data_IF_043208252178
#
_entry.id   IF_043208252178
#
_cell.length_a   1.000
_cell.length_b   1.000
_cell.length_c   1.000
_cell.angle_alpha   90.00
_cell.angle_beta   90.00
_cell.angle_gamma   90.00
#
_symmetry.space_group_name_H-M   'P 1'
#
loop_
_entity.id
_entity.type
_entity.pdbx_description
1 polymer ?
#
# COMPACT_ATOMS: atom_id res chain seq x y z
N UNK A 1 -78.06 10.72 -11.75
CA UNK A 1 -79.18 10.61 -12.74
C UNK A 1 -78.30 10.17 -14.19
N UNK A 2 -78.38 9.52 -14.85
CA UNK A 2 -79.27 8.91 -15.91
C UNK A 2 -78.51 8.83 -16.92
N UNK A 3 -77.96 7.81 -17.56
CA UNK A 3 -78.77 6.72 -17.94
C UNK A 3 -77.87 6.48 -18.90
N UNK A 4 -77.45 4.71 -18.94
CA UNK A 4 -78.12 3.65 -19.68
C UNK A 4 -77.89 3.81 -21.17
N UNK A 5 -77.15 2.73 -21.53
CA UNK A 5 -77.55 1.58 -21.78
C UNK A 5 -78.02 1.13 -23.48
N UNK A 6 -77.38 -0.04 -24.08
CA UNK A 6 -77.59 -0.78 -25.41
C UNK A 6 -77.27 -0.64 -26.76
N UNK A 7 -76.63 -1.48 -27.80
CA UNK A 7 -76.95 -2.53 -27.98
C UNK A 7 -75.84 -3.36 -28.97
N UNK A 8 -75.50 -4.06 -28.48
CA UNK A 8 -75.30 -5.70 -29.24
C UNK A 8 -75.52 -5.71 -30.84
N UNK A 9 -74.17 -6.44 -30.94
CA UNK A 9 -74.64 -7.31 -32.66
C UNK A 9 -74.48 -7.40 -34.16
N UNK A 10 -73.12 -8.05 -34.26
CA UNK A 10 -73.10 -8.80 -35.44
C UNK A 10 -72.33 -7.92 -36.43
N UNK A 11 -70.97 -9.12 -36.27
CA UNK A 11 -70.92 -9.89 -37.72
C UNK A 11 -69.05 -11.37 -37.54
N UNK A 12 -69.24 -12.12 -37.36
CA UNK A 12 -68.42 -12.95 -38.00
C UNK A 12 -68.02 -13.04 -38.96
N UNK A 13 -66.80 -13.20 -39.40
CA UNK A 13 -66.11 -13.17 -40.68
C UNK A 13 -65.05 -12.38 -41.01
N UNK A 14 -63.82 -12.90 -40.60
CA UNK A 14 -62.40 -12.88 -41.18
C UNK A 14 -61.31 -13.24 -40.84
N UNK A 15 -61.43 -14.28 -40.27
CA UNK A 15 -60.13 -15.15 -39.71
C UNK A 15 -59.69 -16.16 -41.08
N UNK A 16 -58.70 -15.98 -41.30
CA UNK A 16 -57.81 -16.83 -42.61
C UNK A 16 -56.83 -15.89 -43.96
N UNK A 17 -55.90 -15.38 -43.17
CA UNK A 17 -54.83 -14.96 -43.92
C UNK A 17 -53.64 -13.74 -43.68
N UNK A 18 -53.59 -14.02 -41.66
CA UNK A 18 -52.71 -13.24 -41.27
C UNK A 18 -51.42 -13.97 -40.22
N UNK A 19 -51.84 -15.37 -40.71
CA UNK A 19 -50.64 -16.38 -39.78
C UNK A 19 -49.43 -16.71 -40.39
N UNK A 20 -49.16 -16.00 -41.60
CA UNK A 20 -47.69 -17.27 -42.53
C UNK A 20 -46.60 -15.78 -42.97
N UNK A 21 -46.64 -14.26 -41.93
CA UNK A 21 -45.69 -13.31 -41.69
C UNK A 21 -44.83 -13.37 -40.71
N UNK A 22 -45.51 -13.47 -39.63
CA UNK A 22 -44.92 -13.49 -38.42
C UNK A 22 -43.97 -14.68 -37.64
N UNK A 23 -43.65 -15.82 -38.69
CA UNK A 23 -42.99 -17.13 -37.88
C UNK A 23 -41.36 -16.79 -38.88
N UNK A 24 -41.05 -15.47 -39.66
CA UNK A 24 -40.07 -15.72 -40.61
C UNK A 24 -39.16 -14.32 -39.92
N UNK A 25 -39.53 -13.15 -38.61
CA UNK A 25 -39.09 -12.53 -38.29
C UNK A 25 -38.77 -12.64 -36.74
N UNK A 26 -39.27 -13.23 -36.18
CA UNK A 26 -39.34 -14.22 -34.76
C UNK A 26 -37.95 -14.92 -35.09
N UNK A 27 -37.67 -15.15 -35.86
CA UNK A 27 -36.27 -16.38 -35.79
C UNK A 27 -34.66 -15.74 -36.10
N UNK A 28 -34.93 -14.74 -36.99
CA UNK A 28 -33.76 -13.91 -36.77
C UNK A 28 -33.26 -12.94 -35.56
N UNK A 29 -34.42 -12.31 -34.59
CA UNK A 29 -33.95 -11.86 -33.22
C UNK A 29 -33.39 -12.62 -32.56
N UNK A 30 -33.99 -14.05 -32.24
CA UNK A 30 -33.37 -15.10 -31.79
C UNK A 30 -32.14 -15.29 -32.00
N UNK A 31 -31.30 -15.66 -33.26
CA UNK A 31 -30.15 -16.00 -33.60
C UNK A 31 -29.07 -14.43 -33.34
N UNK A 32 -29.32 -13.05 -33.33
CA UNK A 32 -28.45 -11.85 -32.99
C UNK A 32 -28.52 -12.16 -31.59
N UNK A 33 -29.05 -12.41 -30.77
CA UNK A 33 -29.02 -12.48 -29.21
C UNK A 33 -27.80 -13.19 -28.73
N UNK A 34 -27.62 -14.54 -29.83
CA UNK A 34 -26.09 -15.54 -29.46
C UNK A 34 -24.60 -15.09 -29.16
N UNK A 35 -24.64 -14.15 -30.38
CA UNK A 35 -23.44 -13.07 -30.18
C UNK A 35 -22.70 -13.21 -28.41
N UNK A 36 -23.18 -14.04 -27.42
CA UNK A 36 -22.14 -13.76 -26.36
C UNK A 36 -20.77 -13.25 -26.95
N UNK A 37 -20.26 -12.40 -25.84
CA UNK A 37 -19.18 -12.07 -25.97
C UNK A 37 -18.54 -13.22 -25.33
N UNK A 38 -18.01 -13.67 -26.16
CA UNK A 38 -16.83 -14.82 -25.39
C UNK A 38 -15.85 -13.95 -25.00
N UNK A 39 -15.92 -14.12 -23.74
CA UNK A 39 -15.22 -13.46 -22.93
C UNK A 39 -13.60 -14.01 -23.45
N UNK A 40 -12.60 -13.25 -24.25
CA UNK A 40 -11.43 -13.87 -24.40
C UNK A 40 -10.94 -14.27 -23.22
N UNK A 41 -10.02 -15.80 -23.35
CA UNK A 41 -9.61 -16.41 -21.77
C UNK A 41 -8.46 -15.36 -21.75
N UNK A 42 -8.16 -15.09 -20.32
CA UNK A 42 -6.95 -14.69 -19.98
C UNK A 42 -5.93 -15.01 -20.56
N UNK A 43 -4.76 -14.78 -21.61
CA UNK A 43 -3.44 -15.14 -22.12
C UNK A 43 -2.21 -14.63 -21.08
N UNK A 44 -1.30 -15.56 -21.43
CA UNK A 44 -0.26 -14.98 -20.89
C UNK A 44 1.25 -15.27 -21.60
N UNK A 45 1.80 -14.11 -22.13
CA UNK A 45 2.95 -13.57 -22.79
C UNK A 45 4.00 -13.83 -22.34
N UNK A 46 5.22 -13.98 -22.89
CA UNK A 46 6.36 -14.12 -21.78
C UNK A 46 7.15 -13.39 -22.99
N UNK A 47 7.95 -12.74 -21.97
CA UNK A 47 8.81 -11.52 -22.36
C UNK A 47 10.26 -11.76 -22.02
N UNK A 48 11.35 -11.89 -22.84
CA UNK A 48 12.47 -11.91 -22.48
C UNK A 48 13.53 -10.17 -22.65
N UNK A 49 14.38 -10.60 -21.94
CA UNK A 49 15.57 -9.47 -21.54
C UNK A 49 15.57 -8.75 -22.96
N UNK A 50 16.40 -9.68 -23.80
CA UNK A 50 16.93 -9.26 -25.06
C UNK A 50 15.54 -8.99 -26.30
N UNK A 51 14.17 -9.10 -25.85
CA UNK A 51 13.46 -8.52 -26.25
C UNK A 51 12.87 -10.38 -27.26
N UNK A 52 12.82 -10.92 -26.80
CA UNK A 52 12.89 -12.92 -27.77
C UNK A 52 12.68 -13.60 -26.02
N UNK A 53 11.78 -14.56 -25.83
CA UNK A 53 10.32 -14.27 -27.45
C UNK A 53 10.03 -13.15 -27.77
N UNK A 54 9.39 -11.95 -26.75
CA UNK A 54 8.65 -11.27 -26.87
C UNK A 54 9.50 -10.07 -26.27
N UNK A 55 9.44 -8.54 -26.86
CA UNK A 55 9.62 -7.55 -26.15
C UNK A 55 8.86 -7.10 -25.17
N UNK A 56 8.82 -6.12 -24.07
CA UNK A 56 7.78 -5.95 -23.18
C UNK A 56 7.37 -4.60 -23.72
N UNK A 57 7.56 -4.06 -24.41
CA UNK A 57 7.15 -2.71 -26.06
C UNK A 57 6.44 -3.54 -26.68
N UNK A 58 6.45 -4.67 -27.01
CA UNK A 58 5.52 -5.53 -27.66
C UNK A 58 4.40 -6.42 -26.91
N UNK A 59 5.17 -6.78 -26.01
CA UNK A 59 3.89 -7.78 -24.97
C UNK A 59 2.73 -6.68 -24.51
N UNK A 60 3.22 -5.29 -24.05
CA UNK A 60 2.12 -4.53 -23.70
C UNK A 60 1.06 -3.92 -25.14
N UNK A 61 1.85 -3.68 -25.90
CA UNK A 61 1.12 -2.93 -27.29
C UNK A 61 -0.16 -5.12 -27.68
N UNK A 62 -0.03 -6.10 -27.45
CA UNK A 62 -0.77 -6.89 -27.61
C UNK A 62 -1.60 -7.49 -26.43
N UNK A 63 -1.38 -7.23 -24.88
CA UNK A 63 -1.81 -7.55 -23.87
C UNK A 63 -3.43 -7.11 -24.22
N UNK A 64 -4.48 -7.85 -23.82
CA UNK A 64 -5.82 -7.75 -23.45
C UNK A 64 -6.34 -7.23 -21.88
N UNK A 65 -7.37 -7.00 -21.71
CA UNK A 65 -8.02 -6.82 -20.25
C UNK A 65 -7.77 -8.54 -20.10
N UNK A 66 -7.53 -8.68 -18.86
CA UNK A 66 -6.69 -9.54 -17.33
C UNK A 66 -5.91 -10.39 -18.06
N UNK A 67 -4.95 -9.95 -18.81
CA UNK A 67 -3.87 -10.97 -19.27
C UNK A 67 -3.10 -10.89 -18.55
N UNK A 68 -1.82 -11.73 -18.46
CA UNK A 68 -0.70 -12.02 -17.59
C UNK A 68 0.48 -11.78 -18.72
N UNK A 69 1.29 -10.87 -18.20
CA UNK A 69 2.77 -11.20 -18.91
C UNK A 69 3.93 -11.72 -17.81
N UNK A 70 4.48 -12.74 -17.99
CA UNK A 70 5.91 -13.23 -17.23
C UNK A 70 7.09 -12.57 -17.96
N UNK A 71 8.41 -12.37 -17.17
CA UNK A 71 8.93 -11.32 -17.39
C UNK A 71 9.95 -12.53 -17.07
N UNK A 72 11.17 -13.13 -18.25
CA UNK A 72 11.76 -14.13 -17.81
C UNK A 72 13.01 -13.50 -16.86
N UNK A 73 14.01 -14.19 -16.03
CA UNK A 73 14.81 -13.73 -15.55
C UNK A 73 15.93 -12.86 -16.26
N UNK A 74 16.61 -11.50 -16.12
CA UNK A 74 17.57 -10.76 -16.78
C UNK A 74 17.55 -9.58 -16.05
N UNK A 75 18.16 -8.52 -16.87
CA UNK A 75 18.54 -6.97 -16.99
C UNK A 75 17.26 -6.32 -18.03
N UNK A 76 16.19 -5.64 -17.87
CA UNK A 76 15.65 -4.81 -18.70
C UNK A 76 16.08 -3.48 -19.02
N UNK A 77 17.13 -3.23 -19.30
CA UNK A 77 17.42 -1.89 -19.63
C UNK A 77 16.18 -1.27 -20.67
N UNK A 78 16.40 0.31 -19.70
CA UNK A 78 15.74 1.14 -20.78
C UNK A 78 14.52 0.79 -20.88
N UNK A 79 13.46 -0.22 -20.00
CA UNK A 79 12.47 -0.94 -20.56
C UNK A 79 11.06 0.25 -19.73
N UNK A 80 11.00 1.57 -19.99
CA UNK A 80 9.71 1.92 -19.88
C UNK A 80 8.66 1.25 -20.16
N UNK A 81 7.54 1.60 -19.22
CA UNK A 81 6.26 0.81 -19.89
C UNK A 81 5.27 2.23 -19.16
N UNK A 82 3.92 2.31 -19.84
CA UNK A 82 2.75 2.92 -19.56
C UNK A 82 1.44 1.70 -19.81
N UNK A 83 0.95 0.89 -18.57
CA UNK A 83 -0.33 0.62 -18.37
C UNK A 83 -1.17 1.58 -17.96
N UNK A 84 -2.21 1.37 -19.20
CA UNK A 84 -3.50 2.34 -19.08
C UNK A 84 -4.44 1.30 -19.01
N UNK A 85 -5.72 1.66 -18.00
CA UNK A 85 -6.84 1.67 -18.21
C UNK A 85 -7.27 -0.01 -18.22
N UNK A 86 -6.31 -1.20 -18.08
CA UNK A 86 -6.53 -2.48 -18.01
C UNK A 86 -6.58 -3.45 -16.54
N UNK A 87 -7.07 -4.53 -16.38
CA UNK A 87 -6.40 -5.50 -15.62
C UNK A 87 -5.69 -6.12 -16.56
N UNK A 88 -4.41 -6.01 -15.58
CA UNK A 88 -2.49 -6.74 -15.76
C UNK A 88 -2.08 -7.32 -15.11
N UNK A 89 -1.67 -7.99 -14.73
CA UNK A 89 -0.87 -9.18 -13.83
C UNK A 89 0.91 -9.20 -14.81
N UNK A 90 1.52 -8.29 -14.65
CA UNK A 90 2.99 -8.45 -15.06
C UNK A 90 3.78 -9.12 -13.76
N UNK A 91 4.37 -10.33 -13.97
CA UNK A 91 5.54 -11.10 -13.03
C UNK A 91 6.73 -12.01 -13.33
N UNK A 92 7.64 -11.21 -12.74
CA UNK A 92 8.88 -12.12 -13.28
C UNK A 92 8.56 -13.38 -12.56
N UNK A 93 9.51 -14.57 -13.45
CA UNK A 93 9.54 -15.60 -13.40
C UNK A 93 11.22 -16.09 -12.63
N UNK A 94 11.26 -16.86 -11.69
CA UNK A 94 12.39 -17.36 -11.30
C UNK A 94 12.91 -16.38 -10.52
N UNK A 95 14.29 -16.02 -10.86
CA UNK A 95 15.58 -15.06 -10.71
C UNK A 95 14.02 -13.56 -11.07
N UNK A 96 14.63 -12.93 -9.85
CA UNK A 96 13.67 -11.79 -10.17
C UNK A 96 14.57 -10.55 -11.18
N UNK A 97 13.38 -10.35 -11.84
CA UNK A 97 13.72 -9.49 -13.48
C UNK A 97 14.67 -8.22 -12.78
N UNK A 98 15.41 -7.33 -12.99
CA UNK A 98 15.72 -6.02 -12.79
C UNK A 98 15.31 -4.89 -13.67
N UNK A 99 14.45 -4.45 -13.68
CA UNK A 99 14.10 -3.22 -14.53
C UNK A 99 14.95 -2.02 -13.77
N UNK A 100 15.96 -1.74 -15.03
CA UNK A 100 16.79 -0.51 -14.74
C UNK A 100 17.12 0.64 -15.71
N UNK A 101 17.20 1.78 -14.69
CA UNK A 101 16.86 3.03 -15.57
C UNK A 101 18.05 3.64 -15.64
N UNK A 102 19.71 3.24 -15.30
CA UNK A 102 20.85 3.09 -15.56
C UNK A 102 20.79 4.04 -14.74
N UNK A 103 20.25 5.32 -13.99
CA UNK A 103 20.87 6.27 -13.46
C UNK A 103 19.99 7.60 -13.81
N UNK A 104 19.72 7.43 -15.59
CA UNK A 104 19.09 8.36 -16.50
C UNK A 104 18.14 9.18 -16.39
N UNK A 105 17.56 10.37 -16.30
CA UNK A 105 16.20 10.55 -15.84
C UNK A 105 15.65 9.74 -17.57
N UNK A 106 14.30 9.59 -16.72
CA UNK A 106 13.22 8.44 -16.99
C UNK A 106 12.02 9.56 -18.19
N UNK A 107 12.71 10.23 -18.87
CA UNK A 107 11.84 10.83 -20.30
C UNK A 107 10.50 11.81 -19.63
N UNK A 108 9.41 11.95 -19.95
CA UNK A 108 8.24 13.06 -19.73
C UNK A 108 7.22 11.96 -18.28
N UNK A 109 7.79 11.07 -18.75
CA UNK A 109 7.09 10.10 -17.69
C UNK A 109 7.64 10.37 -15.69
N UNK A 110 8.77 10.61 -15.63
CA UNK A 110 9.23 10.68 -14.20
C UNK A 110 9.03 9.33 -13.62
N UNK A 111 9.30 8.46 -14.37
CA UNK A 111 9.08 6.70 -13.81
C UNK A 111 9.82 5.65 -14.84
N UNK A 112 10.14 4.88 -13.85
CA UNK A 112 10.13 3.46 -15.36
C UNK A 112 9.31 2.83 -15.66
N UNK A 113 7.96 2.66 -14.60
CA UNK A 113 7.06 2.19 -14.99
C UNK A 113 5.73 3.43 -14.63
N UNK A 114 5.06 3.38 -15.13
CA UNK A 114 3.61 4.61 -15.18
C UNK A 114 2.40 3.48 -14.94
N UNK A 115 1.92 3.89 -14.20
CA UNK A 115 -0.12 2.59 -14.22
C UNK A 115 -0.89 4.03 -14.30
N UNK A 116 -1.60 4.18 -15.57
CA UNK A 116 -2.33 5.39 -15.62
C UNK A 116 -3.66 4.44 -15.54
N UNK A 117 -4.53 4.07 -14.70
CA UNK A 117 -5.38 3.47 -14.13
C UNK A 117 -5.94 2.01 -14.04
N UNK A 118 -6.89 1.42 -14.65
CA UNK A 118 -7.04 -0.08 -14.68
C UNK A 118 -6.85 -0.73 -13.00
N UNK A 119 -6.91 -1.85 -13.01
CA UNK A 119 -6.46 -3.07 -12.33
C UNK A 119 -5.29 -3.74 -12.73
N UNK A 120 -3.51 -3.26 -12.03
CA UNK A 120 -2.30 -3.45 -12.12
C UNK A 120 -1.78 -4.59 -11.49
N UNK A 121 -1.19 -5.60 -11.22
CA UNK A 121 -0.63 -6.95 -10.27
C UNK A 121 0.96 -6.97 -10.60
N UNK A 122 1.76 -6.28 -9.93
CA UNK A 122 3.45 -6.25 -10.26
C UNK A 122 4.21 -7.12 -9.22
N UNK A 123 4.65 -8.12 -10.27
CA UNK A 123 4.84 -9.19 -8.89
C UNK A 123 6.23 -9.82 -9.11
N UNK A 124 7.13 -9.91 -8.05
CA UNK A 124 7.97 -10.72 -8.32
C UNK A 124 9.20 -9.78 -9.21
N UNK A 125 9.12 -8.25 -9.27
CA UNK A 125 9.81 -7.39 -9.70
C UNK A 125 10.99 -6.96 -9.12
N UNK A 126 12.57 -6.33 -9.35
CA UNK A 126 13.37 -5.38 -8.92
C UNK A 126 13.49 -3.69 -9.70
N UNK A 127 12.86 -3.40 -9.44
CA UNK A 127 13.07 -1.46 -10.13
C UNK A 127 14.67 -0.50 -9.27
N UNK A 128 15.31 -0.29 -10.17
CA UNK A 128 16.54 0.09 -9.69
C UNK A 128 17.05 1.25 -10.81
N UNK A 129 17.47 2.87 -9.94
CA UNK A 129 17.87 3.80 -10.61
C UNK A 129 16.96 4.50 -11.53
N UNK A 130 15.89 4.95 -10.95
CA UNK A 130 14.77 5.63 -11.32
C UNK A 130 15.15 7.14 -11.07
N UNK A 131 15.49 7.91 -12.13
CA UNK A 131 15.73 9.66 -12.12
C UNK A 131 15.45 10.50 -12.51
N UNK A 132 14.55 11.70 -12.60
CA UNK A 132 13.88 12.35 -13.54
C UNK A 132 14.44 14.18 -13.01
N UNK A 133 14.65 14.79 -13.67
CA UNK A 133 15.49 16.26 -14.35
C UNK A 133 15.17 17.10 -12.99
N UNK A 134 13.81 16.51 -12.42
CA UNK A 134 13.29 17.55 -11.00
C UNK A 134 13.83 16.74 -9.64
N UNK A 135 14.03 15.11 -9.65
CA UNK A 135 14.78 14.27 -8.42
C UNK A 135 13.08 13.93 -8.32
N UNK A 136 12.29 13.58 -9.02
CA UNK A 136 11.26 13.08 -8.45
C UNK A 136 10.72 11.59 -9.27
N UNK A 137 12.17 10.84 -10.17
CA UNK A 137 12.12 9.55 -10.67
C UNK A 137 11.73 8.29 -10.05
N UNK A 138 10.21 7.82 -10.17
CA UNK A 138 10.00 6.92 -9.67
C UNK A 138 10.36 5.29 -10.28
N UNK A 139 10.82 4.50 -9.08
CA UNK A 139 10.38 3.18 -9.87
C UNK A 139 8.83 2.57 -10.54
N UNK A 140 8.16 3.22 -9.61
CA UNK A 140 6.43 3.01 -10.48
C UNK A 140 5.92 4.23 -10.16
N UNK A 141 5.29 4.97 -10.81
CA UNK A 141 4.66 5.90 -10.57
C UNK A 141 3.09 5.36 -11.11
N UNK A 142 1.92 5.72 -9.78
CA UNK A 142 0.69 5.54 -10.48
C UNK A 142 -0.29 6.86 -10.44
N UNK A 143 -0.81 6.73 -11.38
CA UNK A 143 -1.48 8.13 -11.87
C UNK A 143 -3.05 7.90 -11.60
N UNK A 144 -3.54 6.50 -10.94
CA UNK A 144 -4.90 6.29 -10.98
C UNK A 144 -5.35 4.53 -10.91
N UNK A 145 -6.31 4.30 -10.52
CA UNK A 145 -6.87 2.98 -10.65
C UNK A 145 -6.42 2.16 -9.48
N UNK A 146 -6.36 0.82 -9.25
CA UNK A 146 -5.88 -0.16 -8.44
C UNK A 146 -4.48 -0.04 -8.74
N UNK A 147 -3.65 0.03 -7.75
CA UNK A 147 -2.04 -0.74 -7.76
C UNK A 147 -2.04 -2.00 -6.70
N UNK A 148 -1.20 -3.09 -7.14
CA UNK A 148 -1.17 -4.01 -6.35
C UNK A 148 0.35 -4.52 -6.63
N UNK A 149 1.26 -3.82 -5.52
CA UNK A 149 2.86 -4.38 -5.81
C UNK A 149 3.45 -5.48 -4.78
N UNK A 150 3.57 -6.42 -5.16
CA UNK A 150 4.00 -7.89 -4.11
C UNK A 150 4.93 -8.36 -4.40
N UNK A 151 5.90 -9.25 -3.43
CA UNK A 151 7.19 -9.33 -3.73
C UNK A 151 8.44 -9.03 -4.13
N UNK A 152 8.40 -7.61 -4.66
CA UNK A 152 9.28 -6.47 -5.29
C UNK A 152 9.84 -5.97 -4.91
N UNK A 153 11.15 -5.46 -5.35
CA UNK A 153 12.30 -4.82 -4.39
C UNK A 153 12.55 -3.44 -5.54
N UNK A 154 12.39 -2.10 -4.73
CA UNK A 154 12.85 -1.01 -5.05
C UNK A 154 14.40 -0.21 -4.57
N UNK A 155 14.97 -0.25 -5.53
CA UNK A 155 16.36 0.15 -4.46
C UNK A 155 16.98 1.09 -5.35
N UNK A 156 17.79 2.27 -5.01
CA UNK A 156 18.20 3.11 -5.93
C UNK A 156 17.69 4.17 -6.65
N UNK A 157 16.21 4.35 -6.48
CA UNK A 157 15.15 5.79 -6.98
C UNK A 157 15.33 6.39 -5.93
N UNK A 158 14.66 7.80 -6.96
CA UNK A 158 14.38 9.13 -5.93
C UNK A 158 13.42 8.75 -5.59
N UNK A 159 12.30 8.40 -6.08
CA UNK A 159 11.15 7.55 -5.41
C UNK A 159 10.65 6.42 -5.36
N UNK A 160 10.84 5.47 -4.86
CA UNK A 160 10.52 3.75 -4.59
C UNK A 160 9.26 3.63 -5.89
N UNK A 161 7.94 4.07 -5.04
CA UNK A 161 6.82 4.40 -5.58
C UNK A 161 5.91 5.65 -4.78
N UNK A 162 5.46 6.05 -6.00
CA UNK A 162 4.89 7.37 -6.04
C UNK A 162 3.43 7.47 -6.42
N UNK A 163 2.42 7.41 -5.77
CA UNK A 163 1.57 7.51 -6.17
C UNK A 163 0.69 8.96 -6.30
N UNK A 164 -0.01 9.47 -6.98
CA UNK A 164 -0.40 11.16 -7.74
C UNK A 164 -1.73 10.88 -6.71
N UNK A 165 -2.48 12.31 -6.62
CA UNK A 165 -3.86 12.76 -6.16
C UNK A 165 -4.53 12.09 -7.79
N UNK A 166 -5.61 11.05 -6.49
CA UNK A 166 -6.96 10.61 -7.43
C UNK A 166 -7.72 9.91 -6.22
N UNK A 167 -8.58 10.07 -5.67
CA UNK A 167 -9.15 10.28 -5.05
C UNK A 167 -10.28 8.91 -4.67
N UNK A 168 -9.95 8.13 -5.58
CA UNK A 168 -10.85 6.62 -6.33
C UNK A 168 -9.16 5.45 -5.81
N UNK A 169 -7.99 6.12 -6.52
CA UNK A 169 -7.04 4.84 -6.70
C UNK A 169 -6.90 4.52 -5.10
N UNK A 170 -6.39 3.09 -5.41
CA UNK A 170 -5.77 2.18 -4.39
C UNK A 170 -4.31 1.71 -4.54
N UNK A 171 -4.03 1.86 -3.46
CA UNK A 171 -2.21 1.36 -3.43
C UNK A 171 -2.16 0.14 -2.56
N UNK A 172 -1.53 -0.59 -3.21
CA UNK A 172 -1.42 -2.28 -2.18
C UNK A 172 0.39 -2.60 -2.26
N UNK A 173 1.09 -2.65 -0.83
CA UNK A 173 2.28 -3.25 -0.98
C UNK A 173 2.79 -4.43 -0.06
N UNK A 174 2.83 -5.69 -0.62
CA UNK A 174 2.87 -6.52 0.32
C UNK A 174 4.37 -7.32 -0.01
N UNK A 175 4.59 -7.75 1.30
CA UNK A 175 6.20 -8.52 1.12
C UNK A 175 7.62 -8.02 0.12
N UNK A 176 7.03 -6.52 0.26
CA UNK A 176 8.12 -5.55 -0.99
C UNK A 176 8.97 -5.16 0.43
N UNK A 177 10.40 -4.69 -0.46
CA UNK A 177 11.29 -4.09 -0.35
C UNK A 177 11.54 -2.76 -0.67
N UNK A 178 11.58 -1.59 -0.06
CA UNK A 178 11.69 -0.13 -0.67
C UNK A 178 13.70 0.70 0.27
N UNK A 179 13.91 0.57 -0.14
CA UNK A 179 15.54 1.11 -0.18
C UNK A 179 16.85 1.52 -0.28
N UNK A 180 17.51 2.09 -0.22
CA UNK A 180 18.59 2.76 -0.38
C UNK A 180 18.58 3.59 -1.16
N UNK A 181 17.55 4.96 -0.76
CA UNK A 181 17.25 5.97 -1.56
C UNK A 181 18.64 6.75 -2.19
N UNK A 182 18.97 7.69 -2.97
CA UNK A 182 20.13 7.99 -3.71
C UNK A 182 20.31 9.22 -2.42
N UNK A 183 21.96 9.12 -2.30
CA UNK A 183 22.10 10.50 -0.91
C UNK A 183 23.13 11.29 -1.54
N UNK A 184 21.33 12.19 -2.20
CA UNK A 184 21.87 13.65 -2.76
C UNK A 184 20.71 14.33 -1.32
N UNK A 185 21.92 15.64 -1.24
CA UNK A 185 21.57 16.77 -0.12
C UNK A 185 20.80 17.76 -0.34
N UNK A 186 19.57 17.77 0.42
CA UNK A 186 18.37 18.25 -0.19
C UNK A 186 17.40 17.64 -1.43
N UNK A 187 17.57 16.61 -1.61
CA UNK A 187 16.73 16.18 -2.97
C UNK A 187 15.39 15.15 -2.06
N UNK A 188 15.42 15.61 -0.58
CA UNK A 188 13.79 14.50 0.07
C UNK A 188 13.72 13.05 -0.44
N UNK A 189 14.50 12.33 -1.47
CA UNK A 189 13.77 11.23 -1.93
C UNK A 189 12.99 9.97 -1.00
N UNK A 190 11.92 9.78 -0.97
CA UNK A 190 11.11 9.26 -0.39
C UNK A 190 11.07 7.58 -0.70
N UNK A 191 11.17 6.71 0.07
CA UNK A 191 10.38 5.30 -0.24
C UNK A 191 9.66 5.14 -0.53
N UNK A 192 8.31 5.83 -0.63
CA UNK A 192 7.18 5.95 -0.75
C UNK A 192 5.99 6.55 -0.30
N UNK A 193 6.16 7.53 -1.69
CA UNK A 193 5.11 8.89 -1.28
C UNK A 193 3.97 8.63 -1.78
N UNK A 194 2.81 8.46 -1.13
CA UNK A 194 1.40 8.77 -1.47
C UNK A 194 0.94 9.96 -1.31
N UNK A 195 0.06 10.35 -2.70
CA UNK A 195 -0.61 11.71 -2.97
C UNK A 195 -1.99 11.34 -1.83
N UNK A 196 -3.18 12.01 -2.05
CA UNK A 196 -4.65 11.87 -2.02
C UNK A 196 -5.39 10.99 -2.90
N UNK A 197 -4.86 9.92 -1.81
CA UNK A 197 -6.18 8.63 -2.89
C UNK A 197 -6.85 8.18 -1.80
N UNK A 198 -7.86 6.86 -2.16
CA UNK A 198 -8.78 6.48 -1.32
C UNK A 198 -7.90 5.33 -0.24
N UNK A 199 -7.35 4.72 -0.89
CA UNK A 199 -6.45 3.80 0.03
C UNK A 199 -5.32 3.54 -0.20
N UNK A 200 -3.96 3.35 1.26
CA UNK A 200 -2.91 2.65 0.95
C UNK A 200 -2.94 1.44 2.02
N UNK A 201 -2.63 0.00 1.86
CA UNK A 201 -2.24 -0.91 2.35
C UNK A 201 -0.89 -1.55 2.04
N UNK A 202 -0.30 -1.49 3.70
CA UNK A 202 0.98 -1.72 3.13
C UNK A 202 1.69 -2.89 4.48
N UNK A 203 1.67 -4.26 4.21
CA UNK A 203 1.74 -5.13 5.56
C UNK A 203 3.74 -6.06 4.65
N UNK A 204 3.83 -6.39 5.85
CA UNK A 204 5.00 -7.45 5.46
C UNK A 204 6.17 -7.16 4.67
N UNK A 205 6.13 -5.82 4.59
CA UNK A 205 7.23 -5.10 3.81
C UNK A 205 8.65 -4.46 4.81
N UNK A 206 9.35 -4.10 4.03
CA UNK A 206 11.07 -3.65 4.51
C UNK A 206 11.38 -2.28 4.31
N UNK A 207 10.94 -1.33 4.77
CA UNK A 207 12.14 -0.04 4.76
C UNK A 207 13.14 0.19 5.05
N UNK A 208 13.89 0.61 4.30
CA UNK A 208 15.35 0.97 5.39
C UNK A 208 15.92 1.61 3.91
N UNK A 209 17.48 2.56 4.92
CA UNK A 209 18.59 2.96 4.18
C UNK A 209 17.77 4.43 3.45
N UNK A 210 16.84 5.21 3.61
CA UNK A 210 16.70 6.19 3.33
C UNK A 210 17.82 7.28 3.35
N UNK A 211 17.01 8.80 3.03
CA UNK A 211 18.32 9.79 3.02
C UNK A 211 17.38 10.71 3.19
N UNK A 212 17.28 11.86 4.00
CA UNK A 212 16.59 13.26 4.14
C UNK A 212 15.16 13.29 3.95
N UNK A 213 14.74 12.47 3.24
CA UNK A 213 13.09 12.12 2.43
C UNK A 213 12.66 10.72 4.38
N UNK A 214 11.33 10.64 3.74
CA UNK A 214 10.91 9.67 4.27
C UNK A 214 10.70 8.40 4.14
N UNK A 215 10.78 7.45 5.04
CA UNK A 215 10.31 6.06 4.53
C UNK A 215 9.12 5.94 4.03
N UNK A 216 7.59 5.87 5.07
CA UNK A 216 6.55 6.25 4.57
C UNK A 216 5.84 7.76 4.60
N UNK A 217 5.61 7.96 3.28
CA UNK A 217 4.81 9.32 3.21
C UNK A 217 3.39 8.97 2.79
N UNK A 218 1.92 9.55 3.42
CA UNK A 218 0.52 8.88 2.84
C UNK A 218 0.06 9.94 3.13
N UNK A 219 -1.36 10.25 2.25
CA UNK A 219 -2.19 11.21 2.31
C UNK A 219 -3.52 10.89 1.45
N UNK A 220 -3.48 9.28 1.99
CA UNK A 220 -4.44 8.89 1.61
C UNK A 220 -5.33 8.58 2.48
N UNK A 221 -7.02 8.66 2.48
CA UNK A 221 -8.33 9.17 2.98
C UNK A 221 -7.93 7.62 4.67
N UNK A 222 -7.39 6.70 3.24
CA UNK A 222 -7.41 5.20 4.80
C UNK A 222 -5.84 4.71 4.12
N UNK A 223 -5.16 4.63 5.54
CA UNK A 223 -3.95 4.00 5.55
C UNK A 223 -3.59 2.64 6.51
N UNK A 224 -3.76 2.17 5.77
CA UNK A 224 -3.34 0.52 6.52
C UNK A 224 -1.63 0.23 6.62
N UNK A 225 -0.99 0.82 7.91
CA UNK A 225 0.19 0.04 7.71
C UNK A 225 0.50 -0.76 8.98
N UNK A 226 0.40 -2.29 8.53
CA UNK A 226 0.73 -3.33 9.36
C UNK A 226 1.53 -4.27 9.62
N UNK A 227 2.45 -4.69 10.49
CA UNK A 227 3.20 -5.78 10.13
C UNK A 227 4.44 -5.43 9.18
N UNK A 228 4.50 -4.73 9.20
CA UNK A 228 6.27 -3.97 8.62
C UNK A 228 7.23 -3.61 8.96
N UNK A 229 9.00 -4.24 8.72
CA UNK A 229 9.86 -3.41 9.63
C UNK A 229 10.22 -2.02 8.51
N UNK A 230 10.28 -1.03 9.56
CA UNK A 230 9.88 0.79 8.85
C UNK A 230 11.23 0.68 9.69
N UNK A 231 12.53 0.43 8.85
CA UNK A 231 13.82 0.90 10.18
C UNK A 231 14.95 1.30 9.33
N UNK A 232 15.37 2.81 9.49
CA UNK A 232 16.17 3.32 8.70
C UNK A 232 17.69 2.22 9.03
N UNK A 233 18.20 1.82 9.97
CA UNK A 233 19.53 1.36 10.36
C UNK A 233 19.63 2.19 11.55
N UNK A 234 20.67 2.03 12.45
CA UNK A 234 21.50 2.19 13.23
C UNK A 234 21.91 3.78 13.08
N UNK A 235 22.13 4.20 12.16
CA UNK A 235 23.00 5.34 11.68
C UNK A 235 21.99 6.03 10.69
N UNK A 236 21.04 5.57 10.04
CA UNK A 236 20.23 6.05 9.31
C UNK A 236 20.10 7.65 9.32
N UNK A 237 19.51 8.38 7.91
CA UNK A 237 19.10 9.35 7.43
C UNK A 237 17.85 9.88 7.47
N UNK A 238 17.49 8.83 7.29
CA UNK A 238 15.55 9.52 6.55
C UNK A 238 14.89 10.64 8.18
N UNK A 239 14.15 11.38 7.17
CA UNK A 239 13.46 12.06 8.06
C UNK A 239 12.21 11.37 9.08
N UNK A 240 11.64 11.09 8.10
CA UNK A 240 10.48 10.70 9.05
C UNK A 240 10.38 9.23 8.81
N UNK A 241 9.85 8.22 9.44
CA UNK A 241 9.68 6.77 9.42
C UNK A 241 8.01 6.74 8.49
N UNK A 242 7.32 7.39 9.37
CA UNK A 242 6.09 7.33 8.77
C UNK A 242 5.66 8.68 8.90
N UNK A 243 5.20 9.36 7.93
CA UNK A 243 4.08 10.56 7.64
C UNK A 243 3.12 10.53 7.15
N UNK A 244 1.90 11.06 8.01
CA UNK A 244 0.45 10.91 7.67
C UNK A 244 0.25 12.50 7.03
N UNK A 245 0.66 13.10 6.21
CA UNK A 245 0.26 15.08 5.95
C UNK A 245 -0.94 15.40 6.35
N UNK A 246 -1.94 14.50 5.79
CA UNK A 246 -3.70 15.02 5.61
C UNK A 246 -4.66 13.86 6.69
N UNK A 247 -4.19 13.41 7.34
CA UNK A 247 -4.56 12.54 8.62
C UNK A 247 -4.96 11.23 7.84
N UNK A 248 -6.69 11.35 8.08
CA UNK A 248 -7.34 10.62 7.09
C UNK A 248 -7.92 9.15 8.34
N UNK A 249 -8.24 8.25 8.08
CA UNK A 249 -8.39 7.11 8.45
C UNK A 249 -7.33 6.10 9.10
N UNK A 250 -6.15 6.18 9.91
CA UNK A 250 -5.03 5.42 10.26
C UNK A 250 -5.09 4.48 11.20
N UNK A 251 -4.43 3.20 10.86
CA UNK A 251 -4.21 1.97 11.42
C UNK A 251 -2.62 1.76 11.08
N UNK A 252 -1.90 1.52 12.42
CA UNK A 252 -0.85 1.47 12.26
C UNK A 252 -0.45 0.09 13.76
N UNK A 253 -0.25 -1.12 12.80
CA UNK A 253 -0.15 -2.03 14.11
C UNK A 253 0.89 -3.03 13.40
N UNK A 254 1.54 -3.67 15.19
CA UNK A 254 2.63 -5.09 14.81
C UNK A 254 3.62 -4.52 13.97
N UNK A 255 3.76 -3.44 13.76
CA UNK A 255 5.28 -2.66 13.28
C UNK A 255 6.21 -2.67 14.11
N UNK A 256 7.39 -2.99 13.49
CA UNK A 256 9.09 -2.28 13.67
C UNK A 256 9.01 -0.76 13.80
N UNK A 257 9.51 0.05 14.29
CA UNK A 257 9.39 1.53 13.84
C UNK A 257 10.76 1.91 13.99
N UNK A 258 11.67 2.57 13.52
CA UNK A 258 13.16 2.60 14.05
C UNK A 258 13.85 3.52 13.19
N UNK A 259 14.01 4.71 14.25
CA UNK A 259 14.98 5.62 14.24
C UNK A 259 16.72 5.78 14.00
N UNK A 260 17.23 5.93 13.21
CA UNK A 260 18.67 6.45 12.98
C UNK A 260 19.15 7.36 13.83
N UNK A 261 20.55 7.37 14.75
CA UNK A 261 20.84 7.97 15.05
C UNK A 261 21.36 9.37 14.38
N UNK A 262 21.48 9.13 12.75
CA UNK A 262 21.76 11.02 12.04
C UNK A 262 20.70 11.16 11.64
N UNK A 263 19.58 10.50 11.93
CA UNK A 263 17.98 11.31 11.44
C UNK A 263 17.99 13.01 11.70
N UNK A 264 17.50 13.55 10.52
CA UNK A 264 17.38 15.04 10.85
C UNK A 264 16.25 15.22 11.43
N UNK A 265 15.35 14.58 11.77
CA UNK A 265 14.04 14.75 12.57
C UNK A 265 14.13 14.14 13.82
N UNK A 266 12.87 14.16 14.69
CA UNK A 266 13.09 13.59 15.82
C UNK A 266 11.41 13.00 16.26
N UNK A 267 10.90 13.18 15.21
CA UNK A 267 9.54 12.36 15.25
C UNK A 267 9.51 10.97 14.38
N UNK A 268 9.26 10.10 14.54
CA UNK A 268 9.04 8.81 14.02
C UNK A 268 7.70 8.44 13.38
N UNK A 269 6.71 8.37 14.00
CA UNK A 269 5.35 9.08 13.37
C UNK A 269 4.91 10.28 13.53
N UNK A 270 4.43 10.68 12.46
CA UNK A 270 3.89 12.16 12.44
C UNK A 270 2.40 12.02 11.97
N UNK A 271 1.94 12.56 12.13
CA UNK A 271 -0.05 12.60 11.72
C UNK A 271 -0.43 14.54 12.18
N UNK A 272 -0.64 14.45 10.63
CA UNK A 272 -1.74 15.83 11.03
C UNK A 272 -0.76 17.07 9.91
N UNK A 273 0.49 16.87 9.09
CA UNK A 273 1.47 18.06 9.36
C UNK A 273 1.27 19.04 8.42
N UNK A 274 0.13 18.53 7.22
CA UNK A 274 -0.31 19.39 6.37
C UNK A 274 -0.96 20.63 6.37
N UNK A 275 -1.91 20.77 7.27
CA UNK A 275 -3.27 21.41 7.59
C UNK A 275 -4.11 21.34 6.88
N UNK A 276 -4.11 20.13 5.46
CA UNK A 276 -5.63 20.02 4.76
C UNK A 276 -6.51 18.60 5.09
N UNK A 277 -6.38 18.39 6.20
CA UNK A 277 -6.75 16.96 6.71
C UNK A 277 -7.97 16.16 5.62
N UNK A 278 -8.63 15.35 6.41
CA UNK A 278 -9.53 14.69 5.41
C UNK A 278 -10.46 14.92 6.63
N UNK A 279 -11.91 15.04 6.04
CA UNK A 279 -13.17 14.97 6.89
C UNK A 279 -13.19 14.40 8.03
N UNK A 280 -12.64 13.05 8.07
CA UNK A 280 -12.86 12.25 9.36
C UNK A 280 -11.31 11.99 9.76
N UNK A 281 -11.15 11.59 10.66
CA UNK A 281 -9.71 11.70 11.32
C UNK A 281 -9.34 10.74 12.36
N UNK A 282 -8.96 9.46 12.32
CA UNK A 282 -8.84 8.95 13.40
C UNK A 282 -7.27 7.89 12.92
N UNK A 283 -6.65 7.89 14.44
CA UNK A 283 -5.60 7.30 14.36
C UNK A 283 -5.21 6.32 15.33
N UNK A 284 -4.82 5.08 14.86
CA UNK A 284 -5.00 3.99 15.72
C UNK A 284 -3.43 3.07 15.60
N UNK A 285 -2.66 3.48 16.90
CA UNK A 285 -1.74 2.93 16.68
C UNK A 285 -1.48 1.77 18.05
N UNK A 286 -1.06 0.25 17.51
CA UNK A 286 -1.61 -0.07 18.69
C UNK A 286 -0.75 -1.36 17.88
N UNK A 287 0.01 -2.01 19.56
CA UNK A 287 1.66 -3.30 18.99
C UNK A 287 2.24 -2.63 18.09
N UNK A 288 3.12 -1.77 18.12
CA UNK A 288 4.20 -1.50 17.85
C UNK A 288 5.31 -1.49 18.06
N UNK A 289 6.57 -1.97 18.31
CA UNK A 289 7.52 -1.61 18.72
C UNK A 289 8.39 -0.29 17.82
N UNK A 290 8.34 0.79 18.67
CA UNK A 290 9.05 2.34 18.18
C UNK A 290 10.79 1.70 18.68
N UNK A 291 11.26 2.24 18.07
CA UNK A 291 13.20 2.45 18.64
C UNK A 291 13.99 3.33 18.18
N UNK A 292 14.52 3.80 19.32
CA UNK A 292 15.48 4.75 19.03
C UNK A 292 16.82 5.31 19.04
N UNK A 293 17.68 5.02 18.38
CA UNK A 293 19.24 5.30 18.78
C UNK A 293 19.74 6.55 18.73
N UNK A 294 18.55 7.73 18.70
CA UNK A 294 19.17 9.31 18.59
C UNK A 294 20.09 9.15 20.75
N UNK A 295 20.88 9.88 20.48
CA UNK A 295 20.98 10.37 21.87
C UNK A 295 19.92 11.29 22.77
N UNK A 296 19.52 12.23 21.74
CA UNK A 296 17.75 13.21 22.97
C UNK A 296 16.67 12.30 22.19
N UNK A 297 16.48 13.07 23.29
CA UNK A 297 15.18 12.75 23.26
C UNK A 297 14.44 12.58 22.09
N UNK A 298 13.55 11.43 21.33
CA UNK A 298 12.75 11.54 20.22
C UNK A 298 11.51 11.63 20.29
N UNK A 299 10.82 12.13 19.60
CA UNK A 299 8.74 11.99 19.80
C UNK A 299 8.54 10.38 18.88
N UNK A 300 8.48 9.42 19.64
CA UNK A 300 8.15 8.46 19.06
C UNK A 300 6.42 8.60 18.10
N UNK A 301 5.81 9.50 18.69
CA UNK A 301 4.79 9.72 18.09
C UNK A 301 3.97 11.48 18.07
N UNK A 302 3.74 11.96 17.56
CA UNK A 302 3.55 13.43 16.97
C UNK A 302 2.69 13.52 16.53
N UNK A 303 1.07 14.48 17.33
CA UNK A 303 -0.11 14.23 16.60
C UNK A 303 -0.16 16.19 16.27
N UNK A 304 -0.47 16.61 15.27
CA UNK A 304 -0.66 18.22 14.71
C UNK A 304 -1.50 18.16 14.85
N UNK A 305 -2.43 18.46 16.54
CA UNK A 305 -3.58 18.87 16.28
C UNK A 305 -4.55 19.82 15.97
N UNK A 306 -3.28 21.08 16.27
CA UNK A 306 -3.94 22.78 15.07
C UNK A 306 -4.44 22.85 13.91
N UNK A 307 -3.99 21.57 13.25
CA UNK A 307 -4.21 21.23 11.69
C UNK A 307 -5.50 20.21 11.82
N UNK A 308 -5.97 19.66 12.87
CA UNK A 308 -7.21 18.83 12.33
C UNK A 308 -8.31 18.89 13.13
N UNK A 309 -9.53 18.44 12.96
CA UNK A 309 -10.61 18.57 13.19
C UNK A 309 -10.50 18.54 14.86
N UNK A 310 -11.39 19.03 15.80
CA UNK A 310 -11.54 18.92 17.34
C UNK A 310 -12.17 17.65 17.58
N UNK A 311 -12.92 16.86 16.50
CA UNK A 311 -13.66 15.42 16.94
C UNK A 311 -12.28 14.14 16.65
N UNK A 312 -10.71 14.47 16.07
CA UNK A 312 -10.06 13.34 15.67
C UNK A 312 -10.02 12.91 17.08
N UNK A 313 -9.94 11.32 16.60
CA UNK A 313 -9.53 10.25 17.38
C UNK A 313 -8.47 9.92 17.58
N UNK A 314 -7.38 9.77 18.96
CA UNK A 314 -6.45 9.14 18.87
C UNK A 314 -6.30 7.53 19.78
N UNK A 315 -5.97 6.82 19.38
CA UNK A 315 -5.90 5.74 20.03
C UNK A 315 -4.37 5.35 20.31
N UNK A 316 -4.12 4.72 21.67
CA UNK A 316 -2.91 4.00 21.22
C UNK A 316 -1.93 2.96 22.22
N UNK A 317 -2.27 1.67 22.21
CA UNK A 317 -2.28 0.72 22.84
C UNK A 317 -1.18 -0.22 22.73
N UNK A 318 -0.87 -0.77 23.80
CA UNK A 318 0.33 -2.14 24.11
C UNK A 318 1.62 -1.79 22.98
N UNK A 319 1.84 -0.72 22.61
CA UNK A 319 2.86 -0.33 21.70
C UNK A 319 4.57 -0.24 22.89
N UNK A 320 5.58 -1.35 22.55
CA UNK A 320 6.64 -0.94 23.21
C UNK A 320 7.70 0.55 23.00
N UNK A 321 8.22 0.81 23.55
CA UNK A 321 9.09 2.52 23.44
C UNK A 321 10.46 2.10 23.93
N UNK A 322 11.13 1.92 22.88
CA UNK A 322 12.50 1.68 23.16
C UNK A 322 13.44 3.20 23.02
N UNK A 323 14.28 2.87 23.83
CA UNK A 323 15.28 4.25 23.87
C UNK A 323 14.79 5.41 24.40
N UNK A 324 15.48 6.87 24.37
CA UNK A 324 14.83 7.80 25.02
C UNK A 324 14.05 8.65 24.28
N UNK A 325 12.99 8.74 24.78
CA UNK A 325 12.07 9.82 23.64
C UNK A 325 10.39 9.61 24.47
N UNK A 326 9.46 10.29 24.20
CA UNK A 326 8.35 11.02 24.46
C UNK A 326 7.44 9.96 23.48
N UNK A 327 6.41 9.74 24.13
CA UNK A 327 5.33 8.57 23.07
C UNK A 327 4.69 9.53 22.55
N UNK A 328 4.25 10.48 22.61
CA UNK A 328 2.89 11.31 22.22
C UNK A 328 3.19 12.48 22.58
N UNK A 329 2.91 13.53 21.86
CA UNK A 329 2.90 15.38 21.69
C UNK A 329 1.49 15.45 20.77
N UNK A 330 0.62 16.55 21.19
CA UNK A 330 -0.54 16.55 20.83
C UNK A 330 -1.81 16.81 21.43
N UNK A 331 -2.77 15.95 20.13
CA UNK A 331 -4.16 15.64 20.59
C UNK A 331 -4.31 15.16 22.08
N UNK A 332 -5.44 14.90 22.72
CA UNK A 332 -5.57 13.74 23.54
C UNK A 332 -6.18 12.84 23.22
N UNK A 333 -6.42 11.48 23.50
CA UNK A 333 -6.42 10.31 23.34
C UNK A 333 -6.60 9.37 24.39
N UNK A 334 -7.08 8.07 23.90
CA UNK A 334 -6.96 7.09 24.45
C UNK A 334 -5.57 5.99 24.80
N UNK A 335 -4.79 5.71 25.95
CA UNK A 335 -3.39 5.36 25.74
C UNK A 335 -3.55 4.73 27.14
N UNK A 336 -3.07 3.38 26.78
CA UNK A 336 -3.21 2.25 27.54
C UNK A 336 -2.23 1.45 27.20
N UNK A 337 -1.32 0.28 28.39
CA UNK A 337 -0.61 -0.85 27.96
C UNK A 337 0.82 -0.43 27.13
N UNK A 338 1.00 0.64 27.15
CA UNK A 338 2.28 0.97 26.22
C UNK A 338 3.38 1.13 27.00
N UNK A 339 4.35 0.66 27.17
CA UNK A 339 5.43 0.25 27.85
C UNK A 339 6.84 1.11 27.31
N UNK A 340 7.71 1.82 28.21
CA UNK A 340 8.85 2.11 28.09
C UNK A 340 10.07 0.98 28.50
N UNK A 341 10.98 0.74 27.30
CA UNK A 341 12.18 0.43 27.30
C UNK A 341 13.09 0.80 26.99
N UNK A 342 14.24 0.24 27.51
CA UNK A 342 15.74 0.12 27.29
C UNK A 342 16.26 -1.12 25.74
N UNK A 343 17.01 -0.94 25.13
CA UNK A 343 17.42 -2.12 24.44
C UNK A 343 18.02 -3.15 25.26
N UNK A 344 18.65 -3.11 25.69
CA UNK A 344 18.96 -4.61 26.64
C UNK A 344 17.73 -5.11 27.28
N UNK A 345 16.18 -4.64 27.02
CA UNK A 345 15.35 -5.71 27.35
C UNK A 345 14.31 -5.94 25.69
N UNK A 346 15.29 -5.99 25.12
CA UNK A 346 15.19 -6.80 23.93
C UNK A 346 15.72 -7.81 23.63
N UNK A 347 15.79 -9.12 22.82
CA UNK A 347 16.62 -10.41 22.38
C UNK A 347 17.64 -9.49 22.06
N UNK A 348 17.90 -9.20 21.09
CA UNK A 348 19.08 -8.72 20.33
C UNK A 348 19.26 -7.10 19.25
N UNK A 349 18.69 -6.07 19.92
CA UNK A 349 18.86 -4.82 19.27
C UNK A 349 19.56 -4.61 18.16
N UNK A 350 20.55 -5.13 18.91
CA UNK A 350 21.75 -4.57 17.00
C UNK A 350 22.09 -5.35 16.26
N UNK A 351 21.14 -6.88 16.08
CA UNK A 351 20.99 -8.11 15.13
C UNK A 351 19.30 -7.57 14.64
N UNK A 352 18.80 -6.58 15.05
CA UNK A 352 17.50 -6.64 14.74
C UNK A 352 16.44 -7.61 15.23
N UNK A 353 16.67 -8.30 16.36
CA UNK A 353 15.99 -9.06 17.11
C UNK A 353 14.76 -8.21 18.16
N UNK A 354 14.13 -7.33 17.60
CA UNK A 354 13.66 -6.67 18.59
C UNK A 354 11.81 -7.80 19.25
N UNK A 355 12.30 -8.51 19.68
CA UNK A 355 11.31 -9.61 20.50
C UNK A 355 11.97 -9.15 22.08
N UNK A 356 11.21 -9.12 22.91
CA UNK A 356 11.00 -8.95 24.03
C UNK A 356 12.48 -10.33 24.46
N UNK A 357 13.29 -9.63 25.42
CA UNK A 357 13.74 -11.21 25.87
C UNK A 357 13.62 -11.45 26.99
N UNK A 358 14.03 -13.13 26.77
CA UNK A 358 13.37 -13.91 27.90
C UNK A 358 13.48 -13.28 29.35
N UNK A 359 12.27 -13.49 30.11
CA UNK A 359 12.39 -12.90 31.21
C UNK A 359 12.11 -11.10 31.60
N UNK A 360 11.62 -11.12 30.32
CA UNK A 360 11.23 -9.87 30.68
C UNK A 360 10.08 -9.49 31.06
N UNK A 361 9.49 -8.18 32.22
CA UNK A 361 8.45 -8.21 32.77
C UNK A 361 7.49 -7.72 32.06
N UNK A 362 7.48 -7.23 30.72
CA UNK A 362 6.73 -6.89 29.87
C UNK A 362 6.06 -8.10 29.19
N UNK A 363 6.43 -9.10 29.26
CA UNK A 363 5.96 -10.34 28.78
C UNK A 363 4.13 -10.67 29.60
N UNK A 364 3.59 -10.40 28.47
CA UNK A 364 1.53 -10.63 29.05
C UNK A 364 1.02 -9.05 29.72
N UNK A 365 2.03 -8.37 29.90
CA UNK A 365 1.62 -7.06 30.13
C UNK A 365 0.83 -6.17 29.82
N UNK A 366 0.38 -6.66 27.94
CA UNK A 366 -0.67 -5.62 27.79
C UNK A 366 -1.68 -5.61 28.41
N UNK A 367 -2.55 -4.71 27.79
CA UNK A 367 -3.94 -5.03 27.73
C UNK A 367 -4.77 -5.76 26.70
N UNK A 368 -6.06 -6.38 26.89
CA UNK A 368 -6.35 -7.08 26.08
C UNK A 368 -7.34 -5.92 24.65
N UNK A 369 -6.49 -6.24 23.45
CA UNK A 369 -6.75 -5.17 22.18
C UNK A 369 -8.18 -5.23 21.78
N UNK A 370 -8.54 -6.48 21.85
CA UNK A 370 -9.80 -6.99 21.84
C UNK A 370 -11.19 -5.99 22.06
N UNK A 371 -10.56 -4.96 23.21
CA UNK A 371 -12.29 -4.29 23.97
C UNK A 371 -11.85 -2.84 24.13
N UNK A 372 -10.99 -2.24 22.77
CA UNK A 372 -10.37 -0.71 23.03
C UNK A 372 -11.81 -0.38 22.16
N UNK A 373 -12.56 0.34 23.10
CA UNK A 373 -13.75 1.41 22.68
C UNK A 373 -14.32 -0.11 21.87
N UNK A 374 -15.26 0.16 21.18
CA UNK A 374 -15.64 -0.82 20.37
C UNK A 374 -14.99 -1.31 19.61
N UNK A 375 -13.69 -1.56 19.08
CA UNK A 375 -12.68 -1.65 18.20
C UNK A 375 -11.90 -3.02 18.63
N UNK A 376 -11.60 -3.48 17.86
CA UNK A 376 -10.20 -5.06 18.17
C UNK A 376 -9.61 -4.44 17.42
N UNK A 377 -7.91 -3.80 18.36
CA UNK A 377 -6.84 -3.61 17.58
C UNK A 377 -5.57 -5.03 18.01
N UNK A 378 -5.84 -6.15 17.97
CA UNK A 378 -5.49 -7.51 18.18
C UNK A 378 -4.63 -7.67 16.67
N UNK A 379 -3.02 -7.47 16.57
CA UNK A 379 -2.80 -8.05 16.39
C UNK A 379 -3.01 -9.55 15.15
N UNK A 380 -3.04 -9.48 13.85
CA UNK A 380 -3.22 -11.08 13.24
C UNK A 380 -2.00 -11.83 12.94
N UNK A 381 -1.20 -10.96 12.82
CA UNK A 381 0.49 -11.65 12.32
C UNK A 381 1.27 -10.73 13.26
N UNK A 382 2.44 -11.05 12.66
CA UNK A 382 3.84 -10.55 13.04
C UNK A 382 4.72 -10.12 11.71
N UNK A 383 5.72 -9.37 11.32
CA UNK A 383 6.69 -9.47 10.43
C UNK A 383 7.39 -10.43 10.92
N UNK A 384 7.88 -10.92 9.10
CA UNK A 384 9.21 -12.42 9.30
C UNK A 384 9.98 -11.97 8.46
N UNK A 385 11.62 -12.20 8.92
CA UNK A 385 12.28 -11.48 7.63
C UNK A 385 12.39 -12.65 6.64
N UNK A 386 13.36 -12.17 5.38
CA UNK A 386 13.38 -11.05 5.01
C UNK A 386 12.28 -10.12 4.71
N UNK A 387 11.18 -10.63 4.25
CA UNK A 387 10.08 -10.27 4.03
C UNK A 387 8.63 -11.11 4.35
N UNK A 388 7.33 -10.96 4.64
CA UNK A 388 6.71 -11.27 5.16
C UNK A 388 5.91 -11.09 6.12
N UNK A 389 4.76 -12.30 6.40
CA UNK A 389 4.23 -12.23 7.71
C UNK A 389 3.84 -13.56 8.55
N UNK A 390 4.24 -13.61 9.52
CA UNK A 390 3.38 -14.92 10.06
C UNK A 390 2.08 -14.62 11.22
N UNK A 391 1.14 -15.56 10.03
CA UNK A 391 0.18 -15.58 11.28
C UNK A 391 0.80 -15.78 13.04
N UNK A 392 -0.06 -15.02 13.73
CA UNK A 392 -0.43 -15.44 15.23
C UNK A 392 -1.62 -16.31 15.61
N UNK A 393 -1.64 -16.99 16.50
CA UNK A 393 -2.47 -18.15 16.62
C UNK A 393 -3.91 -17.62 17.32
N UNK A 394 -5.02 -18.45 16.90
CA UNK A 394 -6.00 -17.76 17.02
C UNK A 394 -6.35 -17.70 18.48
N UNK A 395 -7.18 -17.28 18.71
CA UNK A 395 -7.69 -17.33 20.62
C UNK A 395 -6.81 -16.75 21.69
N UNK A 396 -5.68 -16.01 21.08
CA UNK A 396 -5.11 -15.38 22.52
C UNK A 396 -5.28 -14.53 23.29
N UNK A 397 -5.09 -15.07 24.52
CA UNK A 397 -6.04 -14.69 25.77
C UNK A 397 -4.89 -13.19 26.50
N UNK A 398 -3.93 -13.54 26.05
CA UNK A 398 -2.52 -12.77 26.60
C UNK A 398 -1.56 -12.05 25.46
N UNK A 399 -1.20 -10.85 25.74
CA UNK A 399 -0.63 -9.92 25.20
C UNK A 399 0.74 -9.35 25.36
N UNK A 400 1.22 -9.12 24.66
CA UNK A 400 2.59 -8.28 24.84
C UNK A 400 2.85 -7.08 24.43
N UNK A 401 3.13 -5.95 24.78
CA UNK A 401 3.59 -4.74 23.98
C UNK A 401 4.56 -5.08 22.65
N UNK A 402 4.46 -4.22 21.90
CA UNK A 402 5.28 -4.59 20.78
C UNK A 402 4.19 -5.40 19.67
N UNK A 403 5.64 -5.19 18.48
CA UNK A 403 5.57 -5.82 17.32
C UNK A 403 5.38 -7.08 17.61
N UNK A 404 6.06 -7.93 18.50
CA UNK A 404 6.42 -9.52 18.39
C UNK A 404 5.40 -9.80 19.76
N UNK A 405 4.62 -10.97 19.89
CA UNK A 405 4.05 -11.51 20.64
C UNK A 405 4.23 -13.04 21.29
N UNK A 406 5.49 -13.01 20.82
CA UNK A 406 6.57 -14.10 21.40
C UNK A 406 7.68 -14.22 22.51
#
# INVERSE_FOLDING_TARGET
MQAAMNVMFWNVGRRARAARRAGALGLLVLLAGLLGTAALAAETLVVGPEGTPLSLTAALSQAQDGDTIELLPGEYRDAHAVLENRRLTIRGIGKRPLISGGGKPSGTHKALWLVRGGEVVLENLEFRGARAADGEGAGVRQEGGRLVVRRCDFFDNEYGVHALNDDRAELTIQDSVLGMAPKVVGGLHHLLNVGRIARLSVSGSRFQQGFEGHLIKSRARESLIRYNFIHDGQRGGASYEIELPAGGLATVIGNVIGQGADSQNRVMLAYGTDGRPWDRNTLLVAHNTFISYKWTPAWFMRVFSDGLPADTEVVAVNNLLVGPGLFWLGAPGYFDGNRPAVRGMLRDADTYAFELAPGSVWHGSGIDPRQVGRRDLSPQAEFEWPVGTRALEAGRTTWSPGAYQR
#
